data_IF_174535117448
#
_entry.id   IF_174535117448
#
_cell.length_a   1.000
_cell.length_b   1.000
_cell.length_c   1.000
_cell.angle_alpha   90.00
_cell.angle_beta   90.00
_cell.angle_gamma   90.00
#
_symmetry.space_group_name_H-M   'P 1'
#
loop_
_entity.id
_entity.type
_entity.pdbx_description
1 polymer ?
#
# COMPACT_ATOMS: atom_id res chain seq x y z
N UNK A 1 15.43 5.77 23.40
CA UNK A 1 14.56 6.30 24.00
C UNK A 1 12.84 6.18 23.57
N UNK A 2 13.08 7.67 22.76
CA UNK A 2 12.28 8.20 21.79
C UNK A 2 11.43 7.71 20.88
N UNK A 3 12.11 6.99 20.01
CA UNK A 3 11.60 5.77 19.12
C UNK A 3 10.95 4.46 20.07
N UNK A 4 11.25 3.94 21.24
CA UNK A 4 10.29 3.18 22.07
C UNK A 4 8.72 4.14 22.34
N UNK A 5 9.06 4.98 22.94
CA UNK A 5 7.85 5.93 23.28
C UNK A 5 6.49 5.97 21.77
N UNK A 6 7.48 6.32 20.59
CA UNK A 6 6.37 6.80 19.78
C UNK A 6 6.12 4.79 18.76
N UNK A 7 6.70 4.17 19.01
CA UNK A 7 6.27 2.44 18.55
C UNK A 7 5.10 2.20 19.61
N UNK A 8 5.76 2.02 21.18
CA UNK A 8 4.74 2.10 22.16
C UNK A 8 3.29 2.71 22.20
N UNK A 9 3.19 4.10 21.78
CA UNK A 9 1.83 4.69 21.59
C UNK A 9 1.15 4.35 20.50
N UNK A 10 2.26 4.13 18.79
CA UNK A 10 1.38 3.52 18.09
C UNK A 10 0.67 1.92 18.30
N UNK A 11 1.71 1.06 18.86
CA UNK A 11 0.98 0.18 19.32
C UNK A 11 -0.36 0.33 20.12
N UNK A 12 -0.71 1.74 21.49
CA UNK A 12 -1.87 1.98 21.71
C UNK A 12 -2.99 1.89 20.31
N UNK A 13 -2.13 3.07 19.79
CA UNK A 13 -3.55 3.66 18.79
C UNK A 13 -3.93 2.42 18.05
N UNK A 14 -2.79 1.01 17.80
CA UNK A 14 -3.45 0.02 16.93
C UNK A 14 -4.52 -1.03 17.59
N UNK A 15 -4.07 -1.16 19.06
CA UNK A 15 -5.12 -1.68 20.12
C UNK A 15 -6.33 -0.78 20.18
N UNK A 16 -6.65 0.18 20.21
CA UNK A 16 -7.91 1.18 19.80
C UNK A 16 -8.95 0.95 18.63
N UNK A 17 -8.20 0.56 17.48
CA UNK A 17 -8.61 0.51 16.14
C UNK A 17 -8.42 -0.89 15.64
N UNK A 18 -8.43 -1.62 17.02
CA UNK A 18 -8.67 -3.60 16.18
C UNK A 18 -9.44 -3.97 16.11
N UNK A 19 -10.95 -3.40 15.84
CA UNK A 19 -12.07 -3.85 15.44
C UNK A 19 -12.00 -3.15 13.51
N UNK A 20 -11.46 -2.22 13.26
CA UNK A 20 -11.18 -1.54 11.61
C UNK A 20 -9.71 -2.23 11.23
N UNK A 21 -9.29 -2.70 12.20
CA UNK A 21 -7.81 -3.60 11.26
C UNK A 21 -8.36 -4.83 11.34
N UNK A 22 -8.69 -5.69 11.96
CA UNK A 22 -10.16 -7.11 12.09
C UNK A 22 -10.87 -7.05 10.47
N UNK A 23 -11.79 -5.95 10.35
CA UNK A 23 -12.44 -5.54 9.56
C UNK A 23 -11.86 -5.56 8.18
N UNK A 24 -10.54 -4.59 7.90
CA UNK A 24 -10.10 -4.80 6.63
C UNK A 24 -8.88 -5.77 6.81
N UNK A 25 -8.48 -6.82 7.22
CA UNK A 25 -8.21 -7.75 6.98
C UNK A 25 -8.90 -8.84 6.13
N UNK A 26 -10.28 -9.21 7.10
CA UNK A 26 -11.69 -9.99 6.43
C UNK A 26 -12.08 -9.86 4.80
N UNK A 27 -11.97 -8.52 4.80
CA UNK A 27 -12.18 -7.75 3.58
C UNK A 27 -10.74 -8.26 2.67
N UNK A 28 -9.36 -8.03 2.75
CA UNK A 28 -8.43 -8.29 2.48
C UNK A 28 -8.43 -9.57 2.02
N UNK A 29 -8.88 -10.89 3.02
CA UNK A 29 -9.12 -12.41 3.13
C UNK A 29 -10.17 -12.62 1.59
N UNK A 30 -11.22 -12.00 1.79
CA UNK A 30 -11.74 -11.35 0.85
C UNK A 30 -11.98 -11.57 -0.69
N UNK A 31 -11.16 -10.45 -0.88
CA UNK A 31 -10.27 -10.14 -2.35
C UNK A 31 -9.33 -10.79 -2.49
N UNK A 32 -8.61 -11.45 -1.57
CA UNK A 32 -7.74 -12.79 -2.43
C UNK A 32 -7.88 -13.86 -2.47
N UNK A 33 -9.28 -13.71 -1.89
CA UNK A 33 -10.35 -15.57 -2.83
C UNK A 33 -10.63 -15.29 -4.36
N UNK A 34 -10.62 -14.06 -4.71
CA UNK A 34 -11.41 -13.86 -5.81
C UNK A 34 -10.62 -14.21 -7.55
N UNK A 35 -9.68 -14.09 -6.95
CA UNK A 35 -8.74 -14.42 -7.90
C UNK A 35 -8.40 -15.93 -7.91
N UNK A 36 -8.20 -16.57 -7.07
CA UNK A 36 -8.63 -17.64 -6.41
C UNK A 36 -9.15 -18.71 -7.14
N UNK A 37 -10.55 -17.99 -7.45
CA UNK A 37 -11.17 -19.02 -8.42
C UNK A 37 -11.15 -18.70 -9.77
N UNK A 38 -10.21 -17.92 -10.23
CA UNK A 38 -10.13 -17.98 -11.75
C UNK A 38 -8.60 -19.18 -11.71
N UNK A 39 -7.70 -19.36 -10.71
CA UNK A 39 -7.07 -20.91 -10.71
C UNK A 39 -8.01 -21.96 -11.36
N UNK A 40 -9.00 -22.14 -11.54
CA UNK A 40 -9.65 -23.61 -11.57
C UNK A 40 -10.05 -23.47 -13.14
N UNK A 41 -9.40 -22.39 -14.14
CA UNK A 41 -10.06 -22.06 -15.69
C UNK A 41 -8.98 -22.00 -16.60
N UNK A 42 -7.76 -21.77 -15.88
CA UNK A 42 -6.56 -21.22 -17.01
C UNK A 42 -5.64 -22.15 -16.44
N UNK A 43 -4.44 -22.17 -17.43
CA UNK A 43 -2.84 -22.70 -17.21
C UNK A 43 -2.44 -21.20 -15.99
N UNK A 44 -1.59 -22.03 -15.26
CA UNK A 44 -0.95 -21.54 -14.13
C UNK A 44 0.22 -19.78 -14.95
N UNK A 45 -0.24 -19.07 -14.73
CA UNK A 45 0.44 -17.72 -15.20
C UNK A 45 -0.16 -16.38 -14.03
N UNK A 46 1.16 -16.08 -13.57
CA UNK A 46 1.35 -15.18 -11.99
C UNK A 46 0.26 -13.99 -12.25
N UNK A 47 1.09 -13.68 -13.54
CA UNK A 47 -0.04 -12.29 -13.65
C UNK A 47 -1.65 -12.25 -13.75
N UNK A 48 -1.69 -13.40 -14.45
CA UNK A 48 -3.00 -13.98 -14.34
C UNK A 48 -3.85 -14.34 -13.15
N UNK A 49 -3.45 -14.89 -12.40
CA UNK A 49 -3.85 -15.78 -11.24
C UNK A 49 -3.40 -15.15 -9.72
N UNK A 50 -2.17 -14.69 -9.77
CA UNK A 50 -2.02 -14.00 -8.39
C UNK A 50 -1.80 -12.18 -8.53
N UNK A 51 -1.37 -11.51 -9.41
CA UNK A 51 -1.24 -9.99 -9.78
C UNK A 51 -2.34 -9.75 -10.96
N UNK A 52 -3.02 -9.99 -10.68
CA UNK A 52 -4.18 -9.51 -11.61
C UNK A 52 -4.82 -7.90 -11.35
N UNK A 53 -4.26 -7.35 -12.50
CA UNK A 53 -4.04 -5.34 -12.30
C UNK A 53 -5.43 -5.05 -12.26
N UNK A 54 -6.29 -5.75 -12.54
CA UNK A 54 -8.25 -5.01 -12.63
C UNK A 54 -8.25 -5.67 -10.94
N UNK A 55 -8.17 -6.29 -10.26
CA UNK A 55 -8.69 -6.79 -9.09
C UNK A 55 -7.38 -5.81 -7.75
N UNK A 56 -6.42 -5.73 -8.09
CA UNK A 56 -4.98 -4.85 -7.71
C UNK A 56 -5.92 -3.29 -7.91
N UNK A 57 -6.60 -2.60 -9.14
CA UNK A 57 -7.39 -1.77 -8.80
C UNK A 57 -8.41 -1.53 -8.41
N UNK A 58 -9.08 -2.17 -8.67
CA UNK A 58 -10.95 -2.16 -8.23
C UNK A 58 -10.94 -2.52 -6.47
N UNK A 59 -10.03 -3.48 -6.15
CA UNK A 59 -10.20 -3.99 -4.81
C UNK A 59 -9.29 -3.58 -3.95
N UNK A 60 -7.96 -4.24 -4.14
CA UNK A 60 -6.42 -3.97 -3.52
C UNK A 60 -6.84 -2.42 -3.17
N UNK A 61 -5.98 -2.06 -3.91
CA UNK A 61 -5.59 -0.36 -3.85
C UNK A 61 -6.80 0.70 -3.19
N UNK A 62 -7.98 0.96 -3.29
CA UNK A 62 -8.90 1.26 -3.00
C UNK A 62 -9.36 1.09 -1.25
N UNK A 63 -9.35 -0.30 -0.83
CA UNK A 63 -9.83 -0.86 0.55
C UNK A 63 -8.48 -0.14 1.17
N UNK A 64 -7.33 -0.71 0.96
CA UNK A 64 -5.70 -0.20 2.01
C UNK A 64 -6.05 1.30 1.85
N UNK A 65 -6.27 2.35 0.85
CA UNK A 65 -6.61 3.76 0.82
C UNK A 65 -7.32 4.23 1.91
N UNK A 66 -9.29 3.31 1.77
CA UNK A 66 -9.75 3.45 2.88
C UNK A 66 -9.12 3.13 4.18
N UNK A 67 -9.09 2.28 4.40
CA UNK A 67 -8.46 1.85 5.55
C UNK A 67 -7.43 2.76 6.44
N UNK A 68 -6.58 2.76 5.68
CA UNK A 68 -5.11 3.96 5.83
C UNK A 68 -6.04 4.99 6.48
N UNK A 69 -6.39 6.04 5.31
CA UNK A 69 -6.90 7.20 5.67
C UNK A 69 -8.02 7.33 7.30
N UNK A 70 -8.83 6.11 7.48
CA UNK A 70 -9.31 5.89 8.48
C UNK A 70 -8.79 6.18 9.81
N UNK A 71 -7.42 6.17 9.73
CA UNK A 71 -6.67 5.46 10.68
C UNK A 71 -5.51 6.49 11.30
N UNK A 72 -4.87 7.16 9.99
CA UNK A 72 -4.20 8.56 10.27
C UNK A 72 -4.61 9.13 11.33
N UNK A 73 -4.06 9.24 12.52
CA UNK A 73 -4.08 10.52 13.55
C UNK A 73 -3.03 10.28 14.17
N UNK A 74 -2.62 11.69 14.64
CA UNK A 74 -1.58 12.36 14.87
C UNK A 74 -1.98 13.29 16.28
N UNK A 75 -0.88 13.41 17.20
CA UNK A 75 -1.01 13.78 18.31
C UNK A 75 0.01 15.75 18.39
N UNK A 76 -1.01 16.65 18.33
CA UNK A 76 -0.05 17.82 18.37
C UNK A 76 0.45 17.83 19.92
N UNK A 77 0.23 17.03 20.71
CA UNK A 77 1.02 17.32 22.36
C UNK A 77 2.10 16.68 21.74
N UNK A 78 2.67 15.69 21.36
CA UNK A 78 4.27 15.24 20.89
C UNK A 78 5.00 16.15 20.69
N UNK A 79 4.37 17.21 19.56
CA UNK A 79 5.33 18.48 19.47
C UNK A 79 6.10 18.90 20.20
N UNK A 80 5.31 19.20 21.29
CA UNK A 80 5.47 19.82 22.76
C UNK A 80 6.46 19.59 23.23
N UNK A 81 6.08 17.63 23.45
CA UNK A 81 7.60 16.80 24.24
C UNK A 81 8.74 17.12 23.64
N UNK A 82 8.62 16.79 22.29
CA UNK A 82 9.66 16.63 21.49
C UNK A 82 10.36 18.03 20.64
N UNK A 83 9.85 19.12 20.80
CA UNK A 83 10.07 20.34 20.34
C UNK A 83 10.51 20.14 18.88
N UNK A 84 10.21 19.25 18.47
CA UNK A 84 9.95 19.07 17.02
C UNK A 84 8.47 18.74 16.17
N UNK A 85 8.26 19.14 14.72
CA UNK A 85 7.34 18.75 14.16
C UNK A 85 7.18 17.47 13.33
N UNK A 86 8.65 17.67 13.05
CA UNK A 86 8.86 16.16 12.68
C UNK A 86 8.95 14.63 12.97
N UNK A 87 8.02 14.80 14.05
CA UNK A 87 7.73 13.45 14.91
C UNK A 87 6.16 12.96 14.20
N UNK A 88 5.43 13.89 13.70
CA UNK A 88 3.96 14.09 12.99
C UNK A 88 4.64 13.00 11.73
N UNK A 89 5.36 13.95 11.20
CA UNK A 89 5.51 12.96 10.01
C UNK A 89 6.16 11.43 10.11
N UNK A 90 6.93 11.35 11.61
CA UNK A 90 7.29 9.99 11.53
C UNK A 90 6.35 9.11 11.98
N UNK A 91 5.03 9.44 12.67
CA UNK A 91 3.87 9.20 13.11
C UNK A 91 3.13 8.70 12.18
N UNK A 92 3.09 9.58 11.12
CA UNK A 92 2.47 9.26 9.48
C UNK A 92 2.58 8.19 8.79
N UNK A 93 4.20 8.17 8.64
CA UNK A 93 4.87 7.28 7.78
C UNK A 93 4.79 5.72 8.54
N UNK A 94 5.17 5.96 9.75
CA UNK A 94 4.56 4.50 10.38
C UNK A 94 3.47 3.77 10.84
N UNK A 95 2.32 4.53 10.50
CA UNK A 95 1.09 4.31 10.53
C UNK A 95 0.66 4.09 9.15
N UNK A 96 1.37 4.39 8.24
CA UNK A 96 1.00 4.36 6.92
C UNK A 96 1.58 2.85 6.33
N UNK A 97 2.96 2.60 6.88
CA UNK A 97 4.08 1.53 6.47
C UNK A 97 3.28 0.43 7.75
N UNK A 98 3.06 0.42 8.75
CA UNK A 98 2.62 -0.22 9.51
C UNK A 98 1.00 -1.18 8.66
N UNK A 99 0.16 -0.31 8.50
CA UNK A 99 -1.43 -0.74 7.54
C UNK A 99 -1.31 -1.63 6.34
N UNK A 100 -0.44 -1.16 5.76
CA UNK A 100 0.06 -1.31 4.15
C UNK A 100 0.92 -2.39 4.07
N UNK A 101 2.20 -2.55 4.99
CA UNK A 101 2.34 -3.47 5.62
C UNK A 101 1.82 -5.28 5.83
N UNK A 102 0.97 -4.86 7.06
CA UNK A 102 -0.26 -5.59 6.97
C UNK A 102 -0.84 -6.41 6.50
N UNK A 103 -1.58 -5.80 5.45
CA UNK A 103 -2.42 -5.51 4.36
C UNK A 103 -2.20 -6.31 3.20
N UNK A 104 -1.02 -5.75 2.99
CA UNK A 104 0.29 -6.41 1.38
C UNK A 104 0.23 -8.09 2.02
N UNK A 105 1.04 -8.09 3.63
CA UNK A 105 1.53 -9.46 3.58
C UNK A 105 0.44 -10.66 4.18
N UNK A 106 -1.15 -9.88 4.50
CA UNK A 106 -2.10 -10.82 4.69
C UNK A 106 -2.81 -11.29 3.44
N UNK A 107 -2.99 -10.05 2.36
CA UNK A 107 -3.68 -10.42 1.02
C UNK A 107 -2.59 -11.73 0.22
N UNK A 108 -0.69 -11.35 0.39
CA UNK A 108 -0.19 -12.28 -0.16
C UNK A 108 -0.06 -13.91 0.44
N UNK A 109 -0.25 -14.20 2.04
CA UNK A 109 -0.28 -15.43 2.39
C UNK A 109 -1.54 -15.70 2.34
N UNK A 110 -2.82 -15.38 2.22
CA UNK A 110 -3.88 -15.69 1.88
C UNK A 110 -3.32 -16.26 0.26
N UNK A 111 -3.00 -15.50 -0.89
CA UNK A 111 -2.86 -16.02 -2.03
C UNK A 111 -1.96 -17.14 -2.18
N UNK A 112 -1.13 -17.16 -1.10
CA UNK A 112 -0.22 -18.71 -1.04
C UNK A 112 -1.02 -19.45 -1.14
N UNK A 113 -1.69 -19.65 0.46
CA UNK A 113 -2.20 -20.62 1.26
C UNK A 113 -3.23 -20.64 0.15
N UNK A 114 -4.28 -20.02 -0.44
CA UNK A 114 -5.42 -20.75 -1.53
C UNK A 114 -4.46 -21.69 -3.06
N UNK A 115 -3.64 -21.16 -3.08
CA UNK A 115 -2.58 -21.53 -4.20
C UNK A 115 -2.26 -23.24 -3.82
N UNK A 116 -1.99 -23.17 -2.29
CA UNK A 116 -1.49 -24.13 -2.13
C UNK A 116 -2.92 -25.32 -1.93
N UNK A 117 -4.20 -24.99 -1.19
CA UNK A 117 -5.02 -25.46 -1.15
C UNK A 117 -5.25 -25.94 -2.50
N UNK A 118 -5.41 -25.45 -3.58
CA UNK A 118 -5.68 -25.75 -5.12
C UNK A 118 -4.56 -26.60 -5.57
N UNK A 119 -3.92 -26.84 -5.51
CA UNK A 119 -2.59 -28.21 -5.84
C UNK A 119 -1.78 -27.52 -6.35
N UNK A 120 -1.35 -26.03 -6.50
CA UNK A 120 -0.40 -25.04 -7.08
C UNK A 120 0.97 -25.05 -6.29
N UNK A 121 1.23 -25.44 -5.26
CA UNK A 121 2.09 -25.63 -4.37
C UNK A 121 3.26 -25.49 -4.90
N UNK A 122 3.80 -26.36 -5.73
CA UNK A 122 5.09 -26.71 -6.89
C UNK A 122 5.54 -25.37 -7.78
N UNK A 123 4.15 -24.75 -8.27
CA UNK A 123 4.48 -24.14 -9.32
C UNK A 123 4.85 -22.60 -8.04
N UNK A 124 4.01 -22.43 -6.84
CA UNK A 124 4.29 -21.33 -5.98
C UNK A 124 5.34 -21.28 -5.15
N UNK A 125 6.06 -22.58 -5.30
CA UNK A 125 7.70 -22.55 -4.86
C UNK A 125 8.38 -22.22 -5.72
N UNK A 126 8.27 -22.27 -6.97
CA UNK A 126 9.24 -21.98 -8.10
C UNK A 126 9.17 -20.95 -8.39
N UNK A 127 8.10 -20.23 -8.49
CA UNK A 127 8.42 -18.62 -8.45
C UNK A 127 8.06 -17.37 -7.04
N UNK A 128 8.37 -18.22 -5.95
CA UNK A 128 8.71 -17.39 -4.95
C UNK A 128 9.75 -16.23 -4.70
N UNK A 129 10.58 -16.04 -5.87
CA UNK A 129 11.40 -14.86 -5.97
C UNK A 129 10.75 -13.95 -6.89
N UNK A 130 9.79 -14.45 -7.91
CA UNK A 130 9.05 -13.27 -8.60
C UNK A 130 8.19 -12.39 -7.87
N UNK A 131 7.64 -13.97 -6.72
CA UNK A 131 6.41 -13.41 -6.43
C UNK A 131 6.25 -11.97 -5.22
N UNK A 132 7.77 -12.26 -4.48
CA UNK A 132 8.22 -11.33 -2.87
C UNK A 132 8.63 -9.87 -3.96
N UNK A 133 9.20 -10.13 -5.28
CA UNK A 133 9.86 -9.37 -6.07
C UNK A 133 8.21 -8.01 -6.29
N UNK A 134 7.80 -8.76 -7.03
CA UNK A 134 6.31 -7.96 -7.43
C UNK A 134 5.52 -7.38 -6.25
N UNK A 135 5.58 -8.14 -5.58
CA UNK A 135 4.81 -7.65 -4.20
C UNK A 135 5.03 -6.67 -3.09
N UNK A 136 6.94 -6.67 -3.52
CA UNK A 136 7.25 -5.39 -2.57
C UNK A 136 7.31 -4.38 -3.83
N UNK A 137 7.17 -4.36 -4.78
CA UNK A 137 6.73 -3.13 -5.91
C UNK A 137 5.40 -2.43 -5.65
N UNK A 138 4.36 -3.86 -5.82
CA UNK A 138 2.80 -3.37 -5.34
C UNK A 138 3.16 -2.47 -4.15
N UNK A 139 3.72 -3.29 -2.96
CA UNK A 139 3.78 -2.52 -1.50
C UNK A 139 4.18 -0.99 -1.79
N UNK A 140 5.08 -0.77 -2.27
CA UNK A 140 5.98 0.54 -2.70
C UNK A 140 4.82 1.77 -3.41
N UNK A 141 4.20 0.77 -4.33
CA UNK A 141 3.52 1.74 -4.96
C UNK A 141 1.81 2.05 -4.55
N UNK A 142 1.58 1.49 -3.11
CA UNK A 142 0.17 1.63 -2.56
C UNK A 142 0.66 2.56 -1.21
N UNK A 143 2.22 2.37 -0.95
CA UNK A 143 2.93 3.33 0.23
C UNK A 143 2.23 4.91 -0.68
N UNK A 144 3.32 4.53 -1.94
CA UNK A 144 3.52 6.08 -2.85
C UNK A 144 2.06 6.46 -2.38
N UNK A 145 0.76 5.85 -2.74
CA UNK A 145 -0.56 6.75 -2.82
C UNK A 145 -1.17 6.83 -1.66
N UNK A 146 -0.58 6.03 -0.43
CA UNK A 146 -0.80 6.55 0.81
C UNK A 146 -0.31 7.69 1.62
N UNK A 147 1.11 8.08 1.07
CA UNK A 147 1.36 9.33 0.76
C UNK A 147 1.24 10.53 0.43
N UNK A 148 0.45 10.00 -1.08
CA UNK A 148 -0.16 11.11 -1.98
C UNK A 148 -1.29 11.51 -1.31
N UNK A 149 -2.28 10.57 -0.88
CA UNK A 149 -3.75 10.71 -0.26
C UNK A 149 -3.09 11.60 0.83
N UNK A 150 -2.22 11.17 2.19
CA UNK A 150 -2.19 12.32 3.10
C UNK A 150 -1.99 13.41 2.66
N UNK A 151 -1.03 13.77 1.68
CA UNK A 151 -0.40 14.70 1.73
C UNK A 151 -2.18 15.81 0.77
N UNK A 152 -2.78 15.17 0.72
CA UNK A 152 -4.47 15.80 -0.15
C UNK A 152 -5.45 15.85 1.24
N UNK A 153 -5.42 14.85 2.51
CA UNK A 153 -6.01 14.91 3.50
C UNK A 153 -5.70 15.81 3.93
N UNK A 154 -4.01 16.29 4.49
CA UNK A 154 -3.61 17.87 5.28
C UNK A 154 -4.04 18.97 4.22
N UNK A 155 -4.29 18.80 2.55
CA UNK A 155 -4.12 20.20 2.15
C UNK A 155 -5.17 20.42 2.26
N UNK A 156 -5.97 19.26 1.69
CA UNK A 156 -7.84 20.23 2.21
C UNK A 156 -9.09 19.56 3.33
N UNK A 157 -8.48 19.42 4.22
CA UNK A 157 -8.65 18.99 5.19
C UNK A 157 -10.07 17.47 5.23
N UNK A 158 -10.07 17.07 4.16
CA UNK A 158 -11.23 16.63 3.54
C UNK A 158 -11.11 15.05 3.10
N UNK A 159 -11.24 14.10 3.81
CA UNK A 159 -11.00 12.61 3.80
C UNK A 159 -11.41 11.99 2.46
N UNK A 160 -12.68 12.64 1.80
CA UNK A 160 -13.30 11.57 1.25
C UNK A 160 -12.87 12.49 -0.35
N UNK A 161 -12.44 13.77 -0.72
CA UNK A 161 -12.13 14.45 -1.47
C UNK A 161 -10.42 13.64 -1.82
N UNK A 162 -9.72 13.82 -0.38
CA UNK A 162 -8.34 12.93 -1.01
C UNK A 162 -8.12 11.37 -1.75
N UNK A 163 -9.59 10.98 -0.76
CA UNK A 163 -9.81 9.62 -1.40
C UNK A 163 -9.77 9.45 -2.91
N UNK A 164 -10.62 10.67 -3.58
CA UNK A 164 -11.11 10.31 -4.76
C UNK A 164 -9.89 11.00 -5.74
N UNK A 165 -9.38 11.81 -4.93
CA UNK A 165 -8.00 12.55 -6.09
C UNK A 165 -7.12 10.81 -6.06
N UNK A 166 -6.68 10.44 -5.15
CA UNK A 166 -5.81 9.37 -5.37
C UNK A 166 -6.44 8.56 -6.07
N UNK A 167 -7.51 7.94 -5.95
CA UNK A 167 -8.30 7.03 -6.82
C UNK A 167 -8.47 7.25 -7.94
N UNK A 168 -8.61 8.75 -8.31
CA UNK A 168 -8.52 9.01 -9.41
C UNK A 168 -6.95 8.67 -10.34
N UNK A 169 -6.16 9.39 -9.79
CA UNK A 169 -4.73 8.98 -10.43
C UNK A 169 -4.00 7.25 -10.14
N UNK A 170 -4.35 6.89 -9.37
CA UNK A 170 -4.76 5.25 -9.36
C UNK A 170 -5.42 4.53 -10.61
N UNK A 171 -6.80 5.30 -10.64
CA UNK A 171 -7.47 4.91 -12.48
C UNK A 171 -6.91 5.82 -13.27
N UNK A 172 -6.04 6.65 -13.81
CA UNK A 172 -5.08 7.16 -14.57
C UNK A 172 -4.26 6.38 -14.88
N UNK A 173 -3.33 5.82 -13.53
CA UNK A 173 -2.03 4.68 -14.17
C UNK A 173 -2.47 3.46 -14.74
N UNK A 174 -4.09 2.88 -14.43
CA UNK A 174 -4.85 1.51 -14.62
C UNK A 174 -5.05 1.86 -15.98
N UNK A 175 -5.88 3.01 -16.27
CA UNK A 175 -5.88 3.75 -18.15
C UNK A 175 -4.54 3.36 -18.87
N UNK A 176 -3.61 3.73 -18.48
CA UNK A 176 -2.17 3.83 -19.25
C UNK A 176 -1.99 2.32 -19.25
N UNK A 177 -1.99 1.38 -18.26
CA UNK A 177 -1.01 0.07 -18.52
C UNK A 177 -2.56 -0.49 -19.19
N UNK A 178 -3.87 -0.76 -19.23
CA UNK A 178 -4.82 -0.63 -20.40
C UNK A 178 -4.01 -0.59 -22.12
N UNK A 179 -3.71 0.67 -22.11
CA UNK A 179 -3.48 1.19 -23.37
C UNK A 179 -2.30 0.36 -23.49
N UNK A 180 -1.46 -0.50 -22.91
CA UNK A 180 -0.33 -0.48 -22.99
C UNK A 180 1.18 0.30 -22.84
N UNK A 181 0.62 1.70 -22.12
CA UNK A 181 1.91 2.92 -21.51
C UNK A 181 2.67 2.60 -20.84
N UNK A 182 3.84 3.00 -20.16
CA UNK A 182 4.54 3.10 -18.92
C UNK A 182 3.40 3.50 -18.47
N UNK A 183 3.57 2.62 -16.75
CA UNK A 183 2.61 2.98 -16.21
C UNK A 183 3.33 3.20 -14.63
N UNK A 184 3.10 4.03 -13.66
CA UNK A 184 4.24 4.33 -12.19
C UNK A 184 3.66 2.84 -11.28
N UNK A 185 2.39 2.51 -11.11
CA UNK A 185 1.95 1.62 -10.56
C UNK A 185 1.60 0.16 -10.83
N UNK A 186 1.35 -0.04 -12.35
CA UNK A 186 1.26 -1.51 -12.41
C UNK A 186 2.15 -1.98 -14.31
N UNK A 187 3.37 -1.40 -13.91
CA UNK A 187 4.58 -1.68 -14.42
C UNK A 187 5.01 -3.07 -14.18
N UNK A 188 4.52 -3.62 -12.87
CA UNK A 188 4.93 -4.82 -12.66
C UNK A 188 4.66 -5.98 -13.65
N UNK A 189 3.43 -5.63 -14.51
CA UNK A 189 3.09 -6.58 -15.14
C UNK A 189 4.11 -7.26 -16.54
N UNK A 190 5.37 -6.72 -16.80
CA UNK A 190 6.01 -7.13 -17.42
C UNK A 190 6.96 -7.76 -16.98
N UNK A 191 6.68 -9.50 -16.86
CA UNK A 191 7.45 -10.02 -15.93
C UNK A 191 8.81 -10.44 -16.74
N UNK A 192 8.93 -10.08 -17.18
CA UNK A 192 10.68 -10.55 -17.66
C UNK A 192 11.49 -9.42 -16.42
N UNK A 193 11.89 -10.43 -15.18
CA UNK A 193 12.94 -9.86 -14.39
C UNK A 193 14.21 -9.37 -15.16
N UNK A 194 13.71 -8.30 -16.16
CA UNK A 194 14.78 -7.62 -16.98
C UNK A 194 15.15 -5.82 -15.84
N UNK A 195 16.28 -5.75 -16.77
CA UNK A 195 16.97 -4.40 -16.10
C UNK A 195 15.29 -3.12 -15.88
N UNK A 196 14.51 -3.07 -17.10
CA UNK A 196 13.67 -2.60 -17.33
C UNK A 196 12.26 -2.39 -15.67
N UNK A 197 12.26 -3.60 -15.15
CA UNK A 197 11.40 -3.74 -13.87
C UNK A 197 12.57 -3.14 -12.19
N UNK A 198 13.61 -3.49 -12.43
CA UNK A 198 15.01 -2.89 -11.51
C UNK A 198 14.48 -1.02 -11.74
N UNK A 199 14.74 -0.70 -12.80
CA UNK A 199 14.49 0.90 -12.91
C UNK A 199 13.23 1.33 -12.97
N UNK A 200 11.99 0.47 -13.20
CA UNK A 200 10.54 1.15 -12.50
C UNK A 200 10.48 1.19 -11.26
N UNK A 201 11.12 -0.01 -10.50
CA UNK A 201 11.39 0.41 -9.05
C UNK A 201 12.20 1.41 -8.55
N UNK A 202 13.23 1.35 -9.31
CA UNK A 202 13.94 2.58 -8.65
C UNK A 202 13.20 3.96 -8.89
N UNK A 203 13.00 4.43 -9.55
CA UNK A 203 11.69 5.56 -10.12
C UNK A 203 11.00 5.77 -9.36
N UNK A 204 10.12 4.58 -9.15
CA UNK A 204 8.90 4.05 -8.32
C UNK A 204 9.38 4.90 -6.49
N UNK A 205 10.71 4.47 -6.25
CA UNK A 205 10.94 4.73 -4.80
C UNK A 205 11.58 5.88 -4.57
N UNK A 206 12.42 6.26 -6.00
CA UNK A 206 12.95 7.90 -5.85
C UNK A 206 11.29 8.99 -5.57
N UNK A 207 10.48 8.57 -6.45
CA UNK A 207 8.88 9.41 -6.18
C UNK A 207 8.42 9.35 -4.55
N UNK A 208 8.73 7.66 -4.13
CA UNK A 208 8.12 7.58 -2.92
C UNK A 208 8.96 8.52 -2.28
N UNK A 209 10.31 8.77 -2.04
CA UNK A 209 11.09 9.62 -1.54
C UNK A 209 10.88 10.92 -1.34
N UNK A 210 10.58 11.69 -3.03
CA UNK A 210 10.24 12.77 -2.93
C UNK A 210 8.85 13.29 -2.36
N UNK A 211 7.96 12.55 -2.51
CA UNK A 211 6.76 12.64 -1.74
C UNK A 211 6.83 12.71 -0.47
N UNK A 212 7.45 11.56 0.10
CA UNK A 212 7.53 12.17 1.97
C UNK A 212 8.83 13.23 2.16
N UNK A 213 9.39 13.52 1.33
CA UNK A 213 10.01 15.23 1.47
C UNK A 213 9.07 16.25 1.19
N UNK A 214 7.72 16.35 0.08
CA UNK A 214 6.74 17.17 0.32
C UNK A 214 5.92 17.00 1.54
N UNK A 215 5.72 15.41 1.80
CA UNK A 215 5.05 15.82 3.33
C UNK A 215 5.56 16.36 4.26
N UNK A 216 6.40 16.27 4.36
CA UNK A 216 7.74 16.54 5.36
C UNK A 216 7.32 18.48 5.73
N UNK A 217 7.99 19.15 4.41
CA UNK A 217 7.27 20.47 3.86
C UNK A 217 6.61 20.96 4.21
N UNK A 218 4.89 20.21 4.06
CA UNK A 218 3.86 21.00 4.42
C UNK A 218 3.43 20.77 5.74
N UNK A 219 3.92 19.72 6.65
CA UNK A 219 3.83 19.88 7.90
C UNK A 219 4.45 20.72 8.30
N UNK A 220 6.07 20.86 8.16
CA UNK A 220 6.73 21.93 8.54
C UNK A 220 6.13 23.82 8.35
N UNK A 221 5.50 23.62 7.51
CA UNK A 221 5.10 24.89 7.04
C UNK A 221 3.58 25.34 7.99
N UNK A 222 2.91 23.91 8.03
CA UNK A 222 1.64 24.34 8.51
C UNK A 222 1.32 24.48 9.52
N UNK A 223 0.62 26.09 10.22
CA UNK A 223 0.56 25.98 11.20
C UNK A 223 -0.65 25.46 11.95
N UNK A 224 -0.21 24.29 12.70
CA UNK A 224 -0.72 23.53 13.24
C UNK A 224 -1.25 23.65 14.80
N UNK A 225 -1.47 25.26 15.23
CA UNK A 225 -1.58 25.72 16.46
C UNK A 225 -2.84 27.22 15.78
#
# INVERSE_FOLDING_TARGET
MLLNKLIHQQCLLFLNYKKLIITGFLIILLIASAPVMMFSTSEFKLDVTFFNPYFIFIALIPTILIFSSAFIHYRLLDIYILKTRSVIVTQILLQIFTITFIYITSWLISLILFGIVLGKGEMIVKELGSIILITSYIWTAIFLLNVINTIFILWFNQKLLAFILTFAINGACFSLHQSKKPSLIYDFYTINLSMQFVSNGLILLGITLTSVMILMMIIMRKDLI
#
